data_IF_010706343638
#
_entry.id   IF_010706343638
#
_cell.length_a   1.000
_cell.length_b   1.000
_cell.length_c   1.000
_cell.angle_alpha   90.00
_cell.angle_beta   90.00
_cell.angle_gamma   90.00
#
_symmetry.space_group_name_H-M   'P 1'
#
loop_
_entity.id
_entity.type
_entity.pdbx_description
1 polymer ?
#
# COMPACT_ATOMS: atom_id res chain seq x y z
N UNK A 1 6.89 -5.31 -26.92
CA UNK A 1 6.57 -6.41 -25.94
C UNK A 1 5.46 -5.82 -24.96
N UNK A 2 4.60 -6.41 -25.14
CA UNK A 2 3.74 -6.18 -23.78
C UNK A 2 4.15 -6.32 -22.83
N UNK A 3 4.22 -5.37 -21.52
CA UNK A 3 4.84 -5.68 -20.27
C UNK A 3 3.20 -5.90 -19.43
N UNK A 4 2.44 -6.91 -19.35
CA UNK A 4 1.12 -6.95 -19.25
C UNK A 4 0.63 -8.11 -18.38
N UNK A 5 1.72 -8.44 -17.73
CA UNK A 5 2.19 -9.51 -16.74
C UNK A 5 2.64 -9.32 -15.74
N UNK A 6 3.68 -7.40 -16.06
CA UNK A 6 4.18 -7.53 -14.66
C UNK A 6 3.58 -7.74 -13.71
N UNK A 7 2.05 -7.35 -13.27
CA UNK A 7 1.61 -7.42 -11.70
C UNK A 7 1.30 -9.18 -11.66
N UNK A 8 1.51 -9.82 -12.39
CA UNK A 8 1.70 -10.96 -12.08
C UNK A 8 3.69 -11.50 -11.76
N UNK A 9 4.20 -11.15 -12.18
CA UNK A 9 6.09 -11.24 -12.13
C UNK A 9 6.75 -10.29 -11.27
N UNK A 10 5.93 -9.04 -10.96
CA UNK A 10 6.99 -8.63 -10.12
C UNK A 10 5.83 -8.36 -8.88
N UNK A 11 4.74 -8.54 -9.19
CA UNK A 11 3.22 -8.76 -7.71
C UNK A 11 3.78 -9.96 -7.29
N UNK A 12 4.11 -10.88 -7.34
CA UNK A 12 4.70 -12.42 -6.85
C UNK A 12 6.15 -12.00 -6.68
N UNK A 13 6.91 -11.48 -6.80
CA UNK A 13 8.53 -11.35 -6.69
C UNK A 13 7.80 -10.67 -4.95
N UNK A 14 6.99 -9.25 -5.01
CA UNK A 14 6.93 -8.31 -4.19
C UNK A 14 6.10 -9.12 -3.42
N UNK A 15 5.01 -9.72 -3.13
CA UNK A 15 4.42 -11.26 -2.15
C UNK A 15 5.50 -11.97 -1.53
N UNK A 16 6.33 -12.73 -2.23
CA UNK A 16 7.36 -13.28 -1.86
C UNK A 16 8.45 -12.98 -1.00
N UNK A 17 8.94 -11.97 -1.51
CA UNK A 17 9.74 -10.25 -0.65
C UNK A 17 8.91 -10.52 0.28
N UNK A 18 7.69 -9.93 0.96
CA UNK A 18 7.19 -9.85 1.92
C UNK A 18 7.36 -10.75 3.46
N UNK A 19 6.61 -12.18 2.53
CA UNK A 19 6.31 -13.36 2.88
C UNK A 19 7.20 -13.60 3.53
N UNK A 20 8.82 -14.17 2.80
CA UNK A 20 9.92 -14.55 3.19
C UNK A 20 10.86 -13.49 4.00
N UNK A 21 10.53 -12.70 4.63
CA UNK A 21 10.93 -11.27 5.05
C UNK A 21 10.56 -11.93 6.42
N UNK A 22 9.04 -12.04 6.82
CA UNK A 22 8.55 -12.43 8.16
C UNK A 22 8.92 -14.20 8.09
N UNK A 23 9.20 -14.79 6.96
CA UNK A 23 9.32 -16.51 7.51
C UNK A 23 10.92 -16.44 7.91
N UNK A 24 11.82 -15.34 7.19
CA UNK A 24 12.89 -15.62 7.88
C UNK A 24 13.34 -15.51 8.53
N UNK A 25 12.67 -14.30 9.57
CA UNK A 25 12.89 -13.63 10.79
C UNK A 25 13.35 -12.31 10.59
N UNK A 26 13.35 -12.12 9.61
CA UNK A 26 14.40 -10.51 8.77
C UNK A 26 13.26 -9.47 9.65
N UNK A 27 11.91 -9.79 9.72
CA UNK A 27 10.79 -8.92 10.35
C UNK A 27 9.73 -9.97 10.93
N UNK A 28 10.15 -9.32 11.86
CA UNK A 28 8.87 -10.11 13.60
C UNK A 28 7.36 -9.79 12.39
N UNK A 29 6.57 -11.39 12.66
CA UNK A 29 4.94 -10.83 11.87
C UNK A 29 4.25 -9.93 12.70
N UNK A 30 4.51 -9.11 13.80
CA UNK A 30 3.70 -8.36 14.10
C UNK A 30 4.20 -6.57 12.93
N UNK A 31 5.36 -6.77 12.50
CA UNK A 31 6.35 -5.77 11.28
C UNK A 31 6.14 -6.10 10.02
N UNK A 32 5.87 -7.26 9.84
CA UNK A 32 5.24 -7.54 8.76
C UNK A 32 3.97 -6.83 8.33
N UNK A 33 2.68 -7.49 9.52
CA UNK A 33 1.26 -7.20 9.69
C UNK A 33 0.98 -5.78 9.53
N UNK A 34 2.21 -4.77 10.14
CA UNK A 34 2.12 -3.16 10.28
C UNK A 34 2.84 -2.85 8.22
N UNK A 35 3.77 -3.43 7.71
CA UNK A 35 3.55 -3.45 6.60
C UNK A 35 2.69 -3.40 5.89
N UNK A 36 2.17 -4.69 5.75
CA UNK A 36 1.02 -4.70 5.18
C UNK A 36 -0.47 -3.80 5.26
N UNK A 37 -0.58 -3.18 6.69
CA UNK A 37 -1.61 -2.35 6.55
C UNK A 37 -1.46 -0.89 5.85
N UNK A 38 0.00 -0.52 5.63
CA UNK A 38 0.04 0.41 5.12
C UNK A 38 -0.19 0.28 3.36
N UNK A 39 0.72 -1.29 2.70
CA UNK A 39 0.36 -0.89 1.67
C UNK A 39 -1.74 -1.08 1.37
N UNK A 40 -2.68 -1.79 2.72
CA UNK A 40 -3.62 -1.81 2.71
C UNK A 40 -4.35 -0.42 2.54
N UNK A 41 -3.86 0.66 3.46
CA UNK A 41 -4.33 2.14 3.18
C UNK A 41 -3.74 2.43 2.12
N UNK A 42 -2.73 2.08 1.78
CA UNK A 42 -2.54 2.74 0.49
C UNK A 42 -3.53 3.06 -0.70
N UNK A 43 -3.96 1.49 -0.92
CA UNK A 43 -5.01 0.94 -1.63
C UNK A 43 -6.16 1.33 -1.66
N UNK A 44 -6.78 1.74 0.23
CA UNK A 44 -7.98 1.95 0.59
C UNK A 44 -8.14 3.23 0.42
N UNK A 45 -7.24 4.26 0.60
CA UNK A 45 -7.22 5.67 0.64
C UNK A 45 -6.44 6.45 -0.32
N UNK A 46 -4.92 5.86 0.10
CA UNK A 46 -3.51 6.65 -0.31
C UNK A 46 -3.57 6.79 -2.08
N UNK A 47 -4.75 5.95 -2.97
CA UNK A 47 -4.37 5.63 -4.30
C UNK A 47 -6.07 6.34 -4.88
N UNK A 48 -6.30 7.30 -4.67
CA UNK A 48 -7.77 7.96 -5.20
C UNK A 48 -7.70 7.33 -7.16
N UNK A 49 -6.28 7.82 -7.77
CA UNK A 49 -6.42 7.17 -9.12
C UNK A 49 -7.19 6.07 -9.58
N UNK A 50 -7.26 5.22 -8.67
CA UNK A 50 -7.75 3.54 -8.63
C UNK A 50 -9.47 3.89 -9.17
N UNK A 51 -9.60 5.16 -8.89
CA UNK A 51 -11.27 5.23 -9.35
C UNK A 51 -11.34 5.60 -11.20
N UNK A 52 -10.12 5.90 -11.69
CA UNK A 52 -10.38 5.97 -13.36
C UNK A 52 -9.06 5.04 -14.03
N UNK A 53 -7.84 4.95 -13.12
CA UNK A 53 -6.77 3.88 -13.81
C UNK A 53 -7.01 2.79 -12.99
N UNK A 54 -6.72 1.83 -13.81
CA UNK A 54 -6.49 0.14 -13.61
C UNK A 54 -4.87 -0.50 -12.76
N UNK A 55 -4.92 -1.00 -12.08
CA UNK A 55 -3.73 -1.54 -11.71
C UNK A 55 -2.83 -2.46 -13.11
N UNK A 56 -3.85 -3.10 -13.99
CA UNK A 56 -3.17 -3.78 -15.65
C UNK A 56 -2.67 -2.36 -16.07
N UNK A 57 -2.91 -1.02 -16.22
CA UNK A 57 -2.71 -0.20 -17.01
C UNK A 57 -1.35 0.11 -16.36
N UNK A 58 -0.83 0.52 -15.52
CA UNK A 58 0.26 0.61 -14.90
C UNK A 58 1.09 -0.16 -15.30
N UNK A 59 1.31 -1.32 -15.74
CA UNK A 59 1.97 -1.55 -16.13
C UNK A 59 2.89 -0.87 -17.67
N UNK A 60 2.32 -0.03 -17.66
CA UNK A 60 2.73 0.91 -19.24
C UNK A 60 3.54 1.74 -18.86
N UNK A 61 3.37 2.10 -17.07
CA UNK A 61 3.65 3.10 -16.89
C UNK A 61 5.50 3.28 -16.78
N UNK A 62 5.91 3.11 -16.82
CA UNK A 62 7.83 2.73 -16.84
C UNK A 62 7.98 3.28 -18.64
N UNK A 63 7.31 2.63 -19.41
CA UNK A 63 7.36 3.09 -20.88
C UNK A 63 7.15 4.59 -21.13
N UNK A 64 5.92 5.48 -20.54
CA UNK A 64 5.08 6.44 -20.71
C UNK A 64 5.98 7.55 -20.30
N UNK A 65 6.18 7.00 -18.57
CA UNK A 65 7.34 8.22 -17.87
C UNK A 65 8.71 7.90 -17.67
N UNK A 66 9.10 7.21 -18.20
CA UNK A 66 10.29 6.59 -18.27
C UNK A 66 10.91 7.09 -17.09
N UNK A 67 10.35 6.52 -16.25
CA UNK A 67 10.63 6.55 -14.48
C UNK A 67 11.51 7.38 -14.09
N UNK A 68 10.39 8.92 -14.24
CA UNK A 68 10.37 10.59 -14.03
C UNK A 68 9.80 10.48 -12.62
N UNK A 69 10.05 11.27 -12.12
CA UNK A 69 9.16 11.84 -10.62
C UNK A 69 7.82 12.48 -11.32
N UNK A 70 6.77 12.16 -10.72
CA UNK A 70 5.64 12.51 -11.21
C UNK A 70 4.90 13.66 -10.12
N UNK A 71 4.21 14.51 -10.77
CA UNK A 71 3.00 15.06 -9.66
C UNK A 71 1.60 14.26 -9.71
N UNK A 72 1.31 14.87 -8.32
CA UNK A 72 0.18 13.89 -7.90
C UNK A 72 -0.05 12.58 -7.87
N UNK A 73 1.23 12.07 -7.17
CA UNK A 73 1.42 10.63 -7.59
C UNK A 73 0.20 9.54 -7.02
N UNK A 74 -0.63 10.43 -6.37
CA UNK A 74 -1.88 9.39 -5.40
C UNK A 74 -2.67 9.42 -6.34
N UNK A 75 -3.23 10.62 -7.22
CA UNK A 75 -3.73 10.09 -8.38
C UNK A 75 -3.61 9.87 -9.58
N UNK A 76 -2.03 10.02 -10.18
CA UNK A 76 -1.71 9.45 -11.40
C UNK A 76 -1.15 7.87 -11.45
N UNK A 77 -1.62 7.11 -9.79
CA UNK A 77 -0.08 6.33 -9.96
C UNK A 77 0.96 6.21 -10.57
N UNK A 78 1.78 5.05 -10.05
CA UNK A 78 2.93 4.58 -10.51
C UNK A 78 3.09 3.44 -10.71
N UNK A 79 4.13 2.35 -10.84
CA UNK A 79 4.37 1.22 -10.97
C UNK A 79 3.38 0.33 -9.25
N UNK A 80 2.23 0.50 -9.91
CA UNK A 80 1.18 0.11 -9.26
C UNK A 80 0.95 -1.28 -9.00
N UNK A 81 1.47 -2.03 -9.51
CA UNK A 81 1.09 -3.35 -10.60
C UNK A 81 2.28 -3.95 -9.35
N UNK A 82 3.02 -3.41 -8.70
CA UNK A 82 4.28 -3.79 -7.75
C UNK A 82 2.89 -4.79 -6.39
N UNK A 83 2.72 -3.56 -6.01
CA UNK A 83 1.76 -3.90 -4.33
C UNK A 83 0.31 -3.77 -4.62
N UNK A 84 0.09 -3.17 -6.11
CA UNK A 84 -1.43 -4.16 -6.41
C UNK A 84 -1.61 -5.28 -6.82
N UNK A 85 -0.48 -6.14 -7.18
CA UNK A 85 -0.20 -7.63 -7.38
C UNK A 85 0.27 -8.41 -6.53
N UNK A 86 1.11 -7.91 -5.21
CA UNK A 86 1.03 -8.42 -3.90
C UNK A 86 -0.34 -8.68 -3.20
N UNK A 87 -1.11 -7.56 -3.22
CA UNK A 87 -2.62 -7.80 -2.56
C UNK A 87 -3.24 -8.77 -3.51
N UNK A 88 -3.08 -8.73 -4.98
CA UNK A 88 -3.78 -9.64 -5.54
C UNK A 88 -3.26 -10.66 -5.26
N UNK A 89 -1.79 -11.55 -5.14
CA UNK A 89 -1.66 -12.70 -4.34
C UNK A 89 -1.77 -13.22 -3.19
N UNK A 90 -1.87 -12.25 -2.41
CA UNK A 90 -2.53 -12.55 -1.05
C UNK A 90 -4.23 -13.04 -1.09
N UNK A 91 -4.62 -12.53 -2.37
CA UNK A 91 -6.30 -13.11 -1.88
C UNK A 91 -6.21 -14.27 -2.86
N UNK A 92 -5.33 -14.76 -3.83
CA UNK A 92 -5.38 -16.22 -4.13
C UNK A 92 -5.01 -17.03 -3.36
N UNK A 93 -3.64 -16.92 -2.40
CA UNK A 93 -3.31 -17.59 -1.18
C UNK A 93 -4.67 -17.71 -0.21
N UNK A 94 -5.51 -16.82 0.10
CA UNK A 94 -7.09 -16.95 0.63
C UNK A 94 -7.96 -17.30 0.15
N UNK A 95 -7.98 -18.03 -1.11
CA UNK A 95 -8.65 -18.26 -1.77
C UNK A 95 -8.59 -19.96 -1.96
N UNK A 96 -7.40 -20.04 -2.35
CA UNK A 96 -6.54 -21.48 -2.43
C UNK A 96 -6.55 -22.17 -0.92
N UNK A 97 -6.84 -21.34 0.25
CA UNK A 97 -6.93 -22.35 1.48
C UNK A 97 -8.27 -22.17 1.45
N UNK A 98 -8.94 -21.60 1.29
CA UNK A 98 -10.87 -21.65 1.47
C UNK A 98 -11.61 -22.49 0.38
N UNK A 99 -11.02 -22.58 -0.71
CA UNK A 99 -11.25 -23.90 -1.75
C UNK A 99 -11.35 -25.39 -1.30
N UNK A 100 -9.52 -25.15 -0.38
CA UNK A 100 -8.88 -26.62 -0.27
C UNK A 100 -9.21 -26.90 1.08
N UNK A 101 -10.08 -26.24 2.21
CA UNK A 101 -9.86 -26.35 3.56
C UNK A 101 -9.00 -26.44 4.20
N UNK A 102 -7.98 -25.06 4.28
CA UNK A 102 -6.62 -25.08 4.85
C UNK A 102 -5.61 -26.45 4.59
N UNK A 103 -5.57 -26.96 3.31
CA UNK A 103 -4.84 -28.21 2.57
C UNK A 103 -3.90 -27.74 1.55
N UNK A 104 -4.23 -26.44 0.65
CA UNK A 104 -3.25 -26.39 -0.39
C UNK A 104 -2.95 -24.37 0.01
N UNK A 105 -1.99 -23.67 -0.41
CA UNK A 105 -1.93 -22.65 -0.24
C UNK A 105 -1.23 -21.87 -1.58
N UNK A 106 -0.34 -20.52 -1.41
CA UNK A 106 -0.18 -20.14 -2.43
C UNK A 106 1.60 -20.94 -2.37
N UNK A 107 1.92 -22.25 -1.35
CA UNK A 107 2.86 -22.72 -1.42
C UNK A 107 2.72 -23.39 -2.67
N UNK A 108 2.17 -24.44 -2.63
CA UNK A 108 1.87 -25.54 -3.84
C UNK A 108 1.67 -24.86 -5.04
N UNK A 109 1.25 -23.33 -5.48
CA UNK A 109 1.29 -22.72 -6.27
C UNK A 109 2.86 -22.36 -6.55
N UNK A 110 3.89 -21.82 -5.65
CA UNK A 110 5.16 -21.89 -5.99
C UNK A 110 5.75 -23.07 -6.70
N UNK A 111 5.49 -23.83 -5.72
CA UNK A 111 6.21 -25.07 -6.22
C UNK A 111 5.72 -25.96 -7.61
N UNK A 112 4.65 -25.67 -8.07
CA UNK A 112 3.88 -26.22 -9.46
C UNK A 112 4.58 -25.43 -10.15
N UNK A 113 4.34 -23.83 -10.07
CA UNK A 113 5.01 -23.26 -11.17
C UNK A 113 6.21 -22.97 -10.80
N UNK A 114 7.15 -22.92 -10.50
CA UNK A 114 8.32 -22.39 -10.50
C UNK A 114 9.31 -23.37 -10.46
N UNK A 115 9.06 -24.68 -9.73
CA UNK A 115 9.54 -26.00 -9.64
C UNK A 115 9.64 -26.97 -11.31
N UNK A 116 9.33 -26.45 -12.19
CA UNK A 116 9.14 -26.95 -13.41
C UNK A 116 10.64 -27.47 -13.73
N UNK A 117 11.08 -28.29 -14.71
CA UNK A 117 12.17 -28.90 -15.46
C UNK A 117 13.19 -28.67 -14.65
N UNK A 118 13.56 -29.04 -13.55
CA UNK A 118 14.59 -29.06 -12.77
C UNK A 118 15.87 -29.70 -13.60
N UNK A 119 16.76 -28.76 -13.51
CA UNK A 119 18.34 -28.95 -14.23
C UNK A 119 18.32 -28.30 -15.88
N UNK A 120 17.06 -27.91 -16.49
CA UNK A 120 16.81 -27.45 -17.44
C UNK A 120 17.33 -25.63 -17.35
N UNK A 121 18.54 -25.59 -18.34
CA UNK A 121 18.89 -23.97 -18.16
C UNK A 121 17.78 -23.39 -19.45
N UNK A 122 17.50 -23.56 -20.47
CA UNK A 122 16.40 -22.99 -21.56
C UNK A 122 15.69 -21.89 -20.45
N UNK A 123 14.96 -20.58 -21.74
CA UNK A 123 14.12 -20.10 -21.29
C UNK A 123 12.77 -21.03 -21.31
N UNK A 124 11.89 -20.33 -20.30
CA UNK A 124 11.14 -21.13 -19.92
C UNK A 124 10.22 -19.98 -20.21
N UNK A 125 9.43 -19.37 -20.81
CA UNK A 125 8.82 -18.36 -21.16
C UNK A 125 6.92 -18.95 -20.36
N UNK A 126 6.19 -18.44 -19.87
CA UNK A 126 5.12 -18.37 -19.75
C UNK A 126 3.44 -16.85 -19.92
N UNK A 127 2.86 -17.29 -19.94
CA UNK A 127 1.58 -17.04 -20.34
C UNK A 127 0.39 -17.18 -19.21
N UNK A 128 -0.66 -16.19 -19.22
CA UNK A 128 -1.67 -15.85 -18.54
C UNK A 128 -2.38 -17.16 -18.24
N UNK A 129 -3.01 -17.85 -19.23
CA UNK A 129 -3.57 -19.08 -19.36
C UNK A 129 -2.38 -20.52 -18.71
N UNK A 130 -1.03 -20.11 -18.50
CA UNK A 130 -0.47 -21.18 -17.98
C UNK A 130 -0.43 -20.93 -16.10
N UNK A 131 -0.77 -19.46 -15.66
CA UNK A 131 -0.69 -19.84 -14.14
C UNK A 131 -2.28 -19.87 -14.57
N UNK A 132 -3.01 -19.68 -14.73
CA UNK A 132 -5.05 -20.09 -14.63
C UNK A 132 -4.46 -22.05 -14.86
N UNK A 133 -3.95 -22.29 -15.71
CA UNK A 133 -3.98 -23.69 -14.93
C UNK A 133 -3.29 -23.98 -14.60
N UNK A 134 -2.54 -23.43 -13.93
CA UNK A 134 -1.55 -23.91 -12.72
C UNK A 134 -2.73 -23.99 -11.81
N UNK A 135 -3.02 -22.92 -11.62
CA UNK A 135 -4.39 -22.50 -10.22
C UNK A 135 -5.32 -23.13 -10.08
N UNK A 136 -5.63 -24.10 -11.45
CA UNK A 136 -6.96 -25.12 -11.44
C UNK A 136 -6.58 -25.82 -11.46
N UNK A 137 -5.04 -26.78 -11.58
CA UNK A 137 -4.41 -27.86 -10.95
C UNK A 137 -4.31 -28.40 -9.49
N UNK A 138 -4.11 -27.24 -8.64
CA UNK A 138 -4.33 -26.87 -7.57
C UNK A 138 -5.60 -26.89 -6.88
N UNK A 139 -6.51 -26.58 -7.26
CA UNK A 139 -8.33 -25.89 -6.73
C UNK A 139 -8.32 -25.14 -8.18
N UNK A 140 -9.49 -26.07 -8.57
CA UNK A 140 -10.65 -26.00 -10.02
C UNK A 140 -11.89 -24.35 -9.36
N UNK A 141 -11.34 -23.59 -10.11
CA UNK A 141 -12.02 -22.07 -9.40
C UNK A 141 -12.11 -21.47 -10.78
N UNK A 142 -12.52 -20.02 -11.10
CA UNK A 142 -13.06 -19.24 -12.44
C UNK A 142 -11.58 -18.30 -12.11
N UNK A 143 -10.39 -18.40 -11.82
CA UNK A 143 -9.52 -17.97 -11.68
C UNK A 143 -9.28 -16.65 -12.68
N UNK A 144 -9.26 -16.86 -14.19
CA UNK A 144 -9.15 -16.03 -14.99
C UNK A 144 -10.19 -14.74 -14.77
N UNK A 145 -11.47 -14.73 -14.22
CA UNK A 145 -12.08 -13.80 -14.14
C UNK A 145 -11.78 -13.30 -12.61
N UNK A 146 -11.36 -14.11 -11.51
CA UNK A 146 -10.90 -13.23 -10.34
C UNK A 146 -9.64 -12.62 -10.60
N UNK A 147 -8.47 -12.98 -11.28
CA UNK A 147 -7.25 -12.20 -12.19
C UNK A 147 -7.85 -10.97 -12.28
N UNK A 148 -8.54 -11.01 -13.24
CA UNK A 148 -9.03 -10.46 -14.58
C UNK A 148 -9.72 -8.83 -13.50
N UNK A 149 -10.55 -9.51 -12.98
CA UNK A 149 -11.53 -8.37 -12.02
C UNK A 149 -10.37 -7.68 -10.73
N UNK A 150 -9.43 -8.02 -10.39
CA UNK A 150 -8.63 -7.39 -9.51
C UNK A 150 -7.62 -6.15 -10.70
N UNK A 151 -7.17 -6.46 -11.53
CA UNK A 151 -6.47 -5.98 -12.53
C UNK A 151 -7.02 -4.84 -13.19
N UNK A 152 -7.97 -5.56 -13.99
CA UNK A 152 -8.74 -4.72 -15.13
C UNK A 152 -10.25 -3.92 -14.16
N UNK A 153 -10.44 -4.13 -13.31
CA UNK A 153 -11.25 -3.36 -12.58
C UNK A 153 -10.97 -1.87 -11.34
N UNK A 154 -11.66 -1.64 -10.88
CA UNK A 154 -11.75 -0.49 -9.71
C UNK A 154 -12.02 -1.06 -8.32
N UNK A 155 -11.95 -2.53 -8.72
CA UNK A 155 -12.83 -3.17 -6.65
C UNK A 155 -11.68 -2.72 -5.73
N UNK A 156 -11.64 -3.03 -4.51
CA UNK A 156 -10.80 -3.08 -3.72
C UNK A 156 -10.21 -4.60 -3.65
N UNK A 157 -8.64 -3.96 -3.48
CA UNK A 157 -7.90 -5.18 -3.41
C UNK A 157 -6.94 -5.84 -2.38
N UNK A 158 -8.41 -5.08 -1.04
CA UNK A 158 -8.26 -5.55 0.81
C UNK A 158 -8.72 -6.83 0.95
N UNK A 159 -9.45 -7.39 -0.25
CA UNK A 159 -10.09 -8.45 0.10
C UNK A 159 -9.61 -9.67 0.68
N UNK A 160 -8.12 -10.06 0.41
CA UNK A 160 -7.34 -11.16 0.81
C UNK A 160 -6.94 -10.66 2.07
N UNK A 161 -6.85 -9.52 2.73
CA UNK A 161 -6.66 -9.16 3.86
C UNK A 161 -7.89 -10.12 4.92
N UNK A 162 -8.97 -9.67 4.18
CA UNK A 162 -10.09 -10.40 5.31
C UNK A 162 -10.15 -11.58 5.16
N UNK A 163 -10.05 -12.52 3.70
CA UNK A 163 -10.42 -13.52 3.94
C UNK A 163 -9.51 -14.35 4.84
N UNK A 164 -8.50 -13.80 5.38
CA UNK A 164 -6.62 -14.10 5.78
C UNK A 164 -7.31 -14.10 7.90
N UNK A 165 -8.84 -13.32 7.70
CA UNK A 165 -9.15 -12.90 9.11
C UNK A 165 -8.42 -11.48 10.06
N UNK A 166 -8.21 -10.72 9.03
CA UNK A 166 -7.26 -9.07 9.60
C UNK A 166 -8.39 -8.28 8.39
N UNK A 167 -8.47 -7.13 9.43
CA UNK A 167 -8.97 -6.01 9.09
C UNK A 167 -7.98 -4.75 8.98
N UNK A 168 -8.03 -4.06 7.85
CA UNK A 168 -7.76 -2.73 8.10
C UNK A 168 -8.32 -1.72 8.96
N UNK A 169 -8.01 -1.21 10.38
CA UNK A 169 -8.26 0.05 10.98
C UNK A 169 -7.62 1.35 11.09
N UNK A 170 -7.61 2.10 11.51
CA UNK A 170 -6.89 3.34 11.42
C UNK A 170 -7.22 4.08 13.19
N UNK A 171 -5.88 4.28 13.88
CA UNK A 171 -6.02 4.97 15.53
C UNK A 171 -4.79 5.81 15.31
N UNK A 172 -4.89 6.73 16.59
CA UNK A 172 -3.73 7.95 16.84
C UNK A 172 -2.22 7.09 17.13
N UNK A 173 -1.91 6.16 16.83
CA UNK A 173 -1.02 5.71 17.48
C UNK A 173 0.26 5.20 16.44
N UNK A 174 1.56 5.73 15.86
CA UNK A 174 2.37 5.34 14.72
C UNK A 174 2.59 3.64 15.05
N UNK A 175 2.27 3.16 13.91
CA UNK A 175 2.71 1.66 13.73
C UNK A 175 3.95 1.62 13.64
N UNK A 176 4.75 0.03 13.69
CA UNK A 176 5.66 -0.18 13.50
C UNK A 176 6.66 0.24 12.35
N UNK A 177 6.32 0.22 11.59
CA UNK A 177 6.77 0.78 10.22
C UNK A 177 6.86 2.27 10.23
N UNK A 178 5.84 2.56 10.39
CA UNK A 178 5.69 4.65 10.42
C UNK A 178 7.13 4.86 11.03
N UNK A 179 6.97 4.17 12.40
CA UNK A 179 7.79 4.58 13.54
C UNK A 179 9.32 4.28 13.12
N UNK A 180 9.29 3.48 12.16
CA UNK A 180 11.15 3.01 11.84
C UNK A 180 11.26 4.33 10.77
N UNK A 181 10.39 4.57 9.91
CA UNK A 181 10.66 5.59 8.60
C UNK A 181 10.85 6.65 9.62
N UNK A 182 9.51 7.35 10.21
CA UNK A 182 10.18 8.58 11.01
C UNK A 182 10.91 8.28 11.99
N UNK A 183 11.70 7.73 12.64
CA UNK A 183 12.46 7.77 13.67
C UNK A 183 13.71 7.70 12.92
N UNK A 184 14.35 7.26 11.39
CA UNK A 184 15.57 7.47 10.65
C UNK A 184 15.47 8.93 10.06
N UNK A 185 14.66 9.31 9.38
CA UNK A 185 14.47 10.13 8.46
C UNK A 185 14.00 11.88 9.26
N UNK A 186 13.17 11.46 10.39
CA UNK A 186 12.55 12.66 11.10
C UNK A 186 11.29 13.09 10.40
N UNK A 187 10.70 12.51 9.34
CA UNK A 187 9.62 12.78 8.97
C UNK A 187 8.44 12.57 9.08
N UNK A 188 7.62 13.21 8.71
CA UNK A 188 6.04 13.30 9.42
C UNK A 188 5.60 12.69 8.42
N UNK A 189 4.70 11.26 8.56
CA UNK A 189 3.76 10.65 7.22
C UNK A 189 2.54 11.13 7.72
N UNK A 190 1.52 12.32 7.50
CA UNK A 190 0.12 12.30 8.21
C UNK A 190 -0.78 12.58 6.21
N UNK A 191 -0.41 11.47 5.61
CA UNK A 191 -1.02 11.22 4.80
C UNK A 191 -2.86 10.68 4.85
N UNK A 192 -3.11 10.11 6.11
CA UNK A 192 -3.90 9.64 6.45
C UNK A 192 -4.72 10.85 6.94
N UNK A 193 -4.36 11.35 7.49
CA UNK A 193 -5.08 12.00 8.39
C UNK A 193 -5.03 13.87 7.97
N UNK A 194 -3.58 14.59 7.47
CA UNK A 194 -4.00 16.12 6.56
C UNK A 194 -3.44 15.33 5.15
N UNK A 195 -3.56 14.50 4.78
CA UNK A 195 -3.40 14.37 3.58
C UNK A 195 -1.93 15.12 2.99
N UNK A 196 -0.80 14.71 3.41
CA UNK A 196 0.71 15.15 3.59
C UNK A 196 1.56 14.11 3.71
N UNK A 197 3.05 13.79 2.97
CA UNK A 197 4.35 13.43 3.49
C UNK A 197 4.76 14.70 3.60
N UNK A 198 5.68 14.82 4.71
CA UNK A 198 6.24 16.33 5.09
C UNK A 198 7.72 15.43 5.40
N UNK A 199 8.47 16.15 4.92
CA UNK A 199 10.26 15.89 5.29
C UNK A 199 10.66 16.47 6.75
N UNK A 200 11.35 16.12 7.27
CA UNK A 200 12.16 16.86 8.58
C UNK A 200 12.51 18.22 8.39
N UNK A 201 12.35 19.23 7.77
CA UNK A 201 12.58 20.33 6.71
C UNK A 201 11.26 21.17 7.02
N UNK A 202 10.17 20.54 6.73
CA UNK A 202 8.68 20.56 6.46
C UNK A 202 8.37 21.17 4.86
N UNK A 203 9.48 20.40 4.45
CA UNK A 203 9.31 20.07 2.99
C UNK A 203 8.28 19.10 2.21
N UNK A 204 7.47 19.33 1.64
CA UNK A 204 5.99 18.56 1.37
C UNK A 204 6.53 17.37 0.16
N UNK A 205 6.53 16.25 0.36
CA UNK A 205 6.88 15.04 -0.33
C UNK A 205 6.57 14.66 -1.53
N UNK A 206 4.86 14.81 -1.05
CA UNK A 206 3.52 14.11 -1.43
C UNK A 206 2.32 15.18 -1.05
N UNK A 207 1.33 15.13 -1.49
CA UNK A 207 -0.05 15.64 -1.71
C UNK A 207 -0.86 14.25 -1.70
N UNK A 208 -2.13 13.94 -0.94
CA UNK A 208 -2.46 13.29 -1.22
C UNK A 208 -3.80 14.19 -1.96
N UNK A 209 -4.53 13.65 -3.23
CA UNK A 209 -5.00 13.83 -4.00
C UNK A 209 -6.64 14.11 -3.79
N UNK A 210 -7.41 15.30 -3.88
CA UNK A 210 -8.55 15.32 -2.98
C UNK A 210 -8.81 15.68 -1.48
N UNK A 211 -7.55 15.02 -0.81
CA UNK A 211 -7.56 15.40 0.49
C UNK A 211 -7.53 16.68 1.48
N UNK A 212 -7.25 16.41 2.72
CA UNK A 212 -7.44 18.04 3.24
C UNK A 212 -7.00 18.95 3.13
N UNK A 213 -5.53 18.51 2.73
CA UNK A 213 -4.42 19.49 2.26
C UNK A 213 -4.56 20.30 0.83
N UNK A 214 -4.29 18.97 -0.01
CA UNK A 214 -4.97 19.34 -1.58
C UNK A 214 -6.08 20.23 -1.32
N UNK A 215 -7.27 20.29 -0.78
CA UNK A 215 -8.09 21.43 -0.83
C UNK A 215 -7.79 22.60 -0.03
N UNK A 216 -6.81 22.31 0.31
CA UNK A 216 -6.39 23.85 0.78
C UNK A 216 -5.53 24.96 0.23
N UNK A 217 -5.19 23.66 -1.14
CA UNK A 217 -4.22 24.23 -1.73
C UNK A 217 -2.83 23.84 -1.77
N UNK A 218 -2.52 22.94 -0.81
CA UNK A 218 -0.83 23.08 -0.58
C UNK A 218 -0.41 21.75 -2.14
N UNK A 219 0.39 21.98 -1.80
CA UNK A 219 1.44 21.23 -3.25
C UNK A 219 2.63 20.61 -3.33
N UNK A 220 2.70 19.35 -3.55
CA UNK A 220 4.54 19.07 -3.16
C UNK A 220 5.35 20.10 -3.63
N UNK A 221 6.44 20.00 -3.13
CA UNK A 221 7.38 21.31 -3.77
C UNK A 221 7.00 22.87 -2.37
N UNK A 222 6.21 22.80 -1.98
CA UNK A 222 6.06 23.61 -0.81
C UNK A 222 6.84 23.10 0.04
N UNK A 223 7.33 24.36 1.44
CA UNK A 223 7.61 24.28 2.48
C UNK A 223 6.92 24.53 3.40
N UNK A 224 6.34 24.45 4.85
CA UNK A 224 5.54 24.14 5.74
C UNK A 224 6.82 24.87 6.87
N UNK A 225 6.49 26.01 7.11
CA UNK A 225 7.46 26.95 8.02
C UNK A 225 7.12 27.14 9.37
N UNK A 226 5.72 27.11 9.58
CA UNK A 226 5.05 27.42 10.78
C UNK A 226 3.95 26.66 11.06
N UNK A 227 3.70 26.31 11.99
CA UNK A 227 2.18 25.46 12.62
C UNK A 227 1.72 26.38 13.27
N UNK A 228 0.22 26.92 14.05
CA UNK A 228 -0.22 27.65 14.78
C UNK A 228 1.15 28.51 15.25
N UNK A 229 1.25 29.92 14.79
CA UNK A 229 2.54 30.75 15.15
C UNK A 229 3.20 30.08 15.68
N UNK A 230 3.80 28.64 15.76
CA UNK A 230 5.32 28.27 16.27
C UNK A 230 6.05 27.29 14.99
N UNK A 231 7.22 27.39 14.73
CA UNK A 231 8.18 27.11 14.28
C UNK A 231 8.06 25.56 13.69
N UNK A 232 8.12 25.67 12.69
CA UNK A 232 7.63 23.79 12.22
C UNK A 232 8.58 22.91 13.07
N UNK A 233 8.02 21.69 13.07
CA UNK A 233 8.75 20.05 13.43
C UNK A 233 7.67 18.85 13.42
N UNK A 234 7.97 17.86 12.73
CA UNK A 234 7.39 17.06 12.86
C UNK A 234 6.00 16.71 14.28
N UNK A 235 6.84 17.03 15.58
CA UNK A 235 6.19 17.12 16.84
C UNK A 235 4.75 18.09 16.57
N UNK A 236 5.55 19.33 16.44
CA UNK A 236 4.58 20.55 16.50
C UNK A 236 3.48 19.92 15.77
N UNK A 237 3.52 19.88 14.17
CA UNK A 237 2.23 18.98 13.28
C UNK A 237 1.20 18.70 14.01
N UNK A 238 2.12 17.44 14.40
CA UNK A 238 1.38 16.24 15.15
C UNK A 238 0.55 16.56 16.40
N UNK A 239 1.06 17.33 17.20
CA UNK A 239 0.20 17.72 18.51
C UNK A 239 -0.63 19.21 18.07
N UNK A 240 -0.39 19.67 16.91
CA UNK A 240 -1.52 20.34 16.69
C UNK A 240 -2.96 19.93 15.97
N UNK A 241 -2.44 18.70 15.13
CA UNK A 241 -3.76 17.46 14.54
C UNK A 241 -4.14 16.90 16.21
N UNK A 242 -3.66 16.55 16.56
CA UNK A 242 -3.99 16.09 18.18
C UNK A 242 -4.98 17.43 19.36
N UNK A 243 -4.60 18.63 18.70
CA UNK A 243 -4.96 19.57 19.46
C UNK A 243 -6.59 19.89 18.95
N UNK A 244 -6.35 20.05 17.49
CA UNK A 244 -7.45 20.15 16.76
C UNK A 244 -8.71 19.13 16.55
N UNK A 245 -8.79 18.13 17.20
CA UNK A 245 -9.44 16.87 17.38
C UNK A 245 -10.35 16.84 17.88
N UNK A 246 -11.68 17.24 17.53
CA UNK A 246 -13.23 17.31 17.87
C UNK A 246 -13.36 18.64 18.47
N UNK A 247 -12.76 19.62 18.27
CA UNK A 247 -12.69 21.02 17.89
C UNK A 247 -13.13 21.83 16.34
N UNK A 248 -13.45 23.38 16.62
CA UNK A 248 -13.57 23.70 15.37
C UNK A 248 -12.45 24.68 14.94
N UNK A 249 -11.47 24.48 15.69
CA UNK A 249 -10.10 25.55 15.43
C UNK A 249 -9.20 25.14 14.19
N UNK A 250 -9.44 25.44 13.28
CA UNK A 250 -8.36 24.99 12.00
C UNK A 250 -7.08 24.95 12.29
N UNK A 251 -6.34 24.47 11.76
CA UNK A 251 -4.54 24.05 11.90
C UNK A 251 -4.10 25.24 11.04
N UNK A 252 -3.54 25.51 11.15
CA UNK A 252 -2.86 27.55 10.40
C UNK A 252 -1.71 26.97 10.39
N UNK A 253 -1.40 27.01 8.84
CA UNK A 253 0.29 27.06 8.68
C UNK A 253 0.87 28.03 8.26
N UNK A 254 1.85 28.24 8.13
CA UNK A 254 2.47 29.34 7.27
C UNK A 254 3.32 28.43 6.35
N UNK A 255 3.33 28.84 5.38
CA UNK A 255 3.92 27.60 4.15
C UNK A 255 4.50 28.68 3.41
N UNK A 256 5.58 28.23 2.73
CA UNK A 256 6.88 28.96 1.72
C UNK A 256 6.45 28.72 0.83
N UNK A 257 6.23 29.09 -0.57
CA UNK A 257 6.46 28.98 -1.85
C UNK A 257 6.88 29.59 -2.71
N UNK A 258 8.44 29.36 -2.96
CA UNK A 258 9.40 29.86 -3.84
C UNK A 258 9.87 30.84 -2.77
N UNK A 259 9.60 31.91 -3.32
CA UNK A 259 10.14 33.17 -2.44
C UNK A 259 8.76 34.13 -1.74
N UNK A 260 7.51 33.19 -1.51
CA UNK A 260 6.27 33.98 -0.97
C UNK A 260 6.09 33.09 0.41
N UNK A 261 5.63 33.82 1.25
CA UNK A 261 4.90 33.03 2.47
C UNK A 261 3.56 33.43 2.25
N UNK A 262 2.37 32.20 2.57
CA UNK A 262 0.96 32.52 2.79
C UNK A 262 0.84 31.86 3.76
N UNK A 263 -0.85 32.25 4.64
CA UNK A 263 -0.94 31.07 5.85
C UNK A 263 -2.08 30.71 4.86
N UNK A 264 -1.91 29.51 5.47
CA UNK A 264 -2.67 28.37 4.98
C UNK A 264 -3.54 27.76 6.19
N UNK A 265 -4.87 27.84 5.79
CA UNK A 265 -5.47 26.83 7.03
C UNK A 265 -6.19 25.78 6.60
N UNK A 266 -6.03 24.42 7.22
CA UNK A 266 -6.73 23.22 7.14
C UNK A 266 -7.71 23.34 7.94
N UNK A 267 -8.87 22.96 8.13
CA UNK A 267 -9.99 22.52 8.68
C UNK A 267 -10.14 21.14 8.66
N UNK A 268 -9.31 20.65 9.74
CA UNK A 268 -9.22 19.24 9.98
C UNK A 268 -9.44 19.12 11.44
N UNK A 269 -10.36 17.86 12.00
CA UNK A 269 -10.45 17.71 13.43
C UNK A 269 -10.64 16.03 13.51
N UNK A 270 -10.00 15.55 12.69
CA UNK A 270 -10.08 13.54 12.63
C UNK A 270 -8.79 13.34 13.72
N UNK A 271 -7.89 13.89 14.16
CA UNK A 271 -7.08 13.50 15.07
C UNK A 271 -5.90 13.12 13.69
N UNK A 272 -4.90 12.09 14.64
CA UNK A 272 -4.15 11.41 13.82
C UNK A 272 -4.75 9.81 13.72
N UNK A 273 -4.27 9.76 12.52
CA UNK A 273 -4.79 8.43 11.08
C UNK A 273 -3.79 7.65 11.15
N UNK A 274 -2.86 6.80 12.19
CA UNK A 274 -2.47 5.61 11.38
C UNK A 274 -2.86 4.55 11.29
N UNK A 275 -2.33 3.68 9.89
CA UNK A 275 -2.87 2.29 9.40
C UNK A 275 -2.25 1.40 10.26
N UNK A 276 -3.18 0.18 10.64
CA UNK A 276 -2.88 -1.04 11.72
C UNK A 276 -3.78 -2.20 10.99
N UNK A 277 -3.27 -3.18 11.22
CA UNK A 277 -3.96 -4.71 10.82
C UNK A 277 -4.61 -4.91 12.45
N UNK A 278 -6.01 -5.40 12.52
CA UNK A 278 -6.29 -5.65 13.40
C UNK A 278 -7.31 -7.15 13.26
N UNK A 279 -6.94 -8.28 14.44
CA UNK A 279 -7.93 -9.53 14.30
C UNK A 279 -9.28 -8.96 14.07
N UNK A 280 -9.88 -10.31 12.89
CA UNK A 280 -11.33 -10.35 12.88
C UNK A 280 -11.90 -11.34 14.33
N UNK A 281 -12.77 -11.52 14.66
CA UNK A 281 -12.81 -12.04 16.11
C UNK A 281 -13.63 -13.18 14.98
N UNK A 282 -13.35 -14.71 15.62
CA UNK A 282 -14.26 -15.72 15.04
C UNK A 282 -13.89 -16.44 13.51
N UNK A 283 -13.34 -15.56 12.85
CA UNK A 283 -12.38 -15.73 11.62
C UNK A 283 -10.54 -16.58 11.93
N UNK A 284 -10.64 -17.58 11.18
CA UNK A 284 -8.88 -18.16 11.09
C UNK A 284 -7.94 -17.20 10.63
N UNK A 285 -6.80 -17.39 11.86
CA UNK A 285 -5.45 -16.59 11.31
C UNK A 285 -4.89 -16.77 10.03
N UNK A 286 -5.49 -17.16 9.21
CA UNK A 286 -4.80 -17.44 8.24
C UNK A 286 -3.24 -16.67 7.25
N UNK A 287 -3.26 -15.39 8.04
CA UNK A 287 -1.95 -14.40 7.33
C UNK A 287 -0.68 -14.83 8.81
N UNK A 288 -1.28 -15.05 9.90
CA UNK A 288 -0.21 -15.46 10.42
C UNK A 288 0.36 -16.89 10.23
N UNK A 289 -0.41 -18.04 9.61
CA UNK A 289 0.20 -18.91 8.95
C UNK A 289 0.99 -19.38 7.70
N UNK A 290 0.21 -18.03 7.07
CA UNK A 290 1.14 -17.17 5.99
C UNK A 290 2.70 -17.05 6.13
N UNK A 291 3.20 -16.82 7.11
CA UNK A 291 4.52 -15.82 7.75
C UNK A 291 5.11 -17.10 8.05
N UNK A 292 4.69 -18.28 8.84
CA UNK A 292 5.88 -18.71 9.43
C UNK A 292 6.77 -19.98 8.51
N UNK A 293 7.97 -20.04 9.08
CA UNK A 293 8.72 -20.90 8.11
C UNK A 293 8.17 -22.46 7.58
N UNK A 294 8.88 -22.34 6.69
CA UNK A 294 8.89 -23.78 5.32
C UNK A 294 9.60 -24.81 5.74
#
# INVERSE_FOLDING_TARGET
MGDSLLWLYEGQTQFWGEVMAARSGLWTQDQAREMLAGVAANYERGRPGMAWRTVQDTTNDPTISMRRPKAYRSYQMAEDYYSGGQMMWLEVDSKLRALTNNKRSIDDFGKAFFGMKNGDWDVNPYTFDDIVATLNGIAPYDWASLLRSRMDGHGSLNGGIEANGWKLVYNEEPNLATKADESDDKDASLTYSLGVSLKASGDIGDVLWDGPAFNAGLIAGNTIVAVNGRAFSSEVIKDAIKAAKGTTAPIELLVKRLDRYDTVRIDYHGGLLYPHLERIPGKPDRLSELYKPR
#
